data_IF_867228745541
#
_entry.id   IF_867228745541
#
_cell.length_a   1.000
_cell.length_b   1.000
_cell.length_c   1.000
_cell.angle_alpha   90.00
_cell.angle_beta   90.00
_cell.angle_gamma   90.00
#
_symmetry.space_group_name_H-M   'P 1'
#
loop_
_entity.id
_entity.type
_entity.pdbx_description
1 polymer ?
#
# COMPACT_ATOMS: atom_id res chain seq x y z
N UNK A 1 64.03 -37.08 -85.20
CA UNK A 1 64.21 -36.43 -83.83
C UNK A 1 62.88 -35.63 -83.78
N UNK A 2 61.75 -35.99 -83.18
CA UNK A 2 61.82 -36.01 -81.22
C UNK A 2 62.17 -34.87 -80.40
N UNK A 3 61.29 -34.05 -79.86
CA UNK A 3 60.52 -34.46 -79.47
C UNK A 3 59.54 -33.21 -78.36
N UNK A 4 58.07 -33.44 -77.87
CA UNK A 4 57.22 -32.70 -77.11
C UNK A 4 58.48 -31.84 -75.75
N UNK A 5 57.76 -30.81 -75.92
CA UNK A 5 58.04 -30.24 -74.50
C UNK A 5 56.89 -29.00 -73.41
N UNK A 6 56.59 -29.40 -72.32
CA UNK A 6 55.20 -28.87 -72.06
C UNK A 6 55.15 -27.50 -71.25
N UNK A 7 53.50 -26.98 -71.45
CA UNK A 7 53.06 -26.67 -70.55
C UNK A 7 53.25 -26.10 -68.80
N UNK A 8 53.30 -24.83 -68.85
CA UNK A 8 53.61 -24.21 -67.31
C UNK A 8 52.47 -23.36 -66.96
N UNK A 9 51.79 -23.41 -65.85
CA UNK A 9 50.36 -23.27 -65.40
C UNK A 9 50.92 -22.11 -64.30
N UNK A 10 51.09 -21.03 -63.67
CA UNK A 10 51.53 -19.94 -63.06
C UNK A 10 50.29 -20.46 -62.03
N UNK A 11 51.04 -20.02 -60.53
CA UNK A 11 50.42 -20.74 -59.60
C UNK A 11 49.71 -19.57 -58.91
N UNK A 12 48.74 -20.58 -57.98
CA UNK A 12 47.34 -20.01 -57.13
C UNK A 12 47.84 -19.42 -56.06
N UNK A 13 47.91 -18.23 -55.79
CA UNK A 13 48.02 -17.39 -54.23
C UNK A 13 46.93 -17.68 -53.24
N UNK A 14 46.74 -18.43 -52.67
CA UNK A 14 45.51 -18.70 -51.59
C UNK A 14 45.68 -17.49 -50.62
N UNK A 15 45.27 -16.46 -50.50
CA UNK A 15 44.95 -15.77 -49.78
C UNK A 15 44.32 -16.48 -48.05
N UNK A 16 44.59 -16.89 -47.45
CA UNK A 16 44.68 -17.36 -45.99
C UNK A 16 43.38 -16.06 -45.05
N UNK A 17 42.21 -15.80 -45.14
CA UNK A 17 41.11 -15.04 -44.91
C UNK A 17 40.85 -16.26 -43.37
N UNK A 18 41.66 -15.56 -42.41
CA UNK A 18 41.28 -15.46 -40.89
C UNK A 18 39.91 -15.23 -40.48
N UNK A 19 38.82 -15.75 -40.33
CA UNK A 19 37.49 -15.46 -40.02
C UNK A 19 37.75 -15.66 -38.47
N UNK A 20 37.78 -14.71 -38.22
CA UNK A 20 38.48 -14.78 -36.92
C UNK A 20 36.44 -14.66 -36.14
N UNK A 21 35.78 -15.56 -35.84
CA UNK A 21 34.64 -15.55 -35.22
C UNK A 21 35.24 -14.67 -33.62
N UNK A 22 34.60 -13.88 -33.63
CA UNK A 22 34.19 -13.62 -32.05
C UNK A 22 33.28 -14.01 -31.67
N UNK A 23 33.89 -14.96 -31.00
CA UNK A 23 33.30 -15.66 -30.38
C UNK A 23 33.07 -14.96 -28.93
N UNK A 24 32.33 -13.72 -28.64
CA UNK A 24 32.11 -13.42 -27.80
C UNK A 24 31.55 -14.68 -26.52
N UNK A 25 31.97 -15.14 -25.57
CA UNK A 25 31.51 -15.99 -24.69
C UNK A 25 30.33 -15.49 -23.81
N UNK A 26 29.54 -16.27 -23.81
CA UNK A 26 28.08 -15.96 -23.60
C UNK A 26 28.34 -15.90 -22.26
N UNK A 27 28.72 -14.79 -21.59
CA UNK A 27 29.18 -14.54 -19.77
C UNK A 27 27.32 -14.73 -19.47
N UNK A 28 27.30 -15.59 -18.52
CA UNK A 28 26.07 -15.90 -17.86
C UNK A 28 25.94 -15.01 -17.03
N UNK A 29 25.02 -14.10 -16.62
CA UNK A 29 25.15 -13.50 -15.31
C UNK A 29 24.75 -14.19 -14.56
N UNK A 30 25.73 -14.71 -12.85
CA UNK A 30 24.96 -14.97 -11.37
C UNK A 30 25.22 -13.83 -10.43
N UNK A 31 24.98 -12.77 -10.59
CA UNK A 31 25.05 -11.67 -10.31
C UNK A 31 23.53 -11.00 -9.95
N UNK A 32 23.02 -11.44 -8.38
CA UNK A 32 21.27 -10.79 -8.13
C UNK A 32 21.76 -9.87 -8.01
N UNK A 33 20.39 -8.86 -8.29
CA UNK A 33 19.54 -7.18 -7.91
C UNK A 33 20.07 -7.50 -6.55
N UNK A 34 20.69 -5.88 -6.10
CA UNK A 34 20.41 -5.42 -4.53
C UNK A 34 18.55 -5.79 -4.14
N UNK A 35 18.26 -6.14 -2.70
CA UNK A 35 17.06 -6.27 -2.35
C UNK A 35 16.51 -4.55 -2.48
N UNK A 36 15.47 -4.74 -3.31
CA UNK A 36 14.17 -3.70 -2.99
C UNK A 36 13.99 -2.74 -1.71
N UNK A 37 14.13 -1.17 -1.68
CA UNK A 37 14.15 -0.54 -0.65
C UNK A 37 13.26 0.40 -0.84
N UNK A 38 12.81 1.43 0.32
CA UNK A 38 11.48 2.06 0.58
C UNK A 38 10.77 1.30 0.12
N UNK A 39 10.30 0.16 0.74
CA UNK A 39 9.13 -0.18 0.52
C UNK A 39 7.97 0.11 1.54
N UNK A 40 6.54 -0.08 0.93
CA UNK A 40 5.47 1.03 1.34
C UNK A 40 4.46 0.01 1.31
N UNK A 41 3.15 -0.14 2.17
CA UNK A 41 2.51 -0.47 2.20
C UNK A 41 0.82 0.42 2.91
N UNK A 42 -0.35 0.45 1.86
CA UNK A 42 -1.09 1.24 1.78
C UNK A 42 -2.59 0.46 1.61
N UNK A 43 -2.82 0.42 2.85
CA UNK A 43 -4.55 -0.37 3.21
C UNK A 43 -5.23 0.23 2.56
N UNK A 44 -6.28 -0.60 1.09
CA UNK A 44 -7.69 0.07 1.04
C UNK A 44 -8.57 -1.13 1.32
N UNK A 45 -9.86 -0.74 0.79
CA UNK A 45 -11.00 -1.58 1.28
C UNK A 45 -10.78 -2.98 0.32
N UNK A 46 -10.45 -4.17 0.74
CA UNK A 46 -10.13 -5.20 0.33
C UNK A 46 -8.88 -5.70 -0.80
N UNK A 47 -8.04 -4.95 -0.50
CA UNK A 47 -7.09 -4.68 -1.06
C UNK A 47 -5.44 -4.14 -0.34
N UNK A 48 -4.36 -4.07 -0.52
CA UNK A 48 -3.07 -3.40 -0.19
C UNK A 48 -2.50 -3.38 -1.52
N UNK A 49 -1.93 -1.94 -1.35
CA UNK A 49 -1.24 -1.32 -2.72
C UNK A 49 -0.06 -1.24 -2.27
N UNK A 50 1.20 -1.86 -2.68
CA UNK A 50 2.59 -1.69 -2.37
C UNK A 50 3.21 -0.93 -3.25
N UNK A 51 4.40 -0.02 -2.75
CA UNK A 51 5.29 0.61 -3.75
C UNK A 51 6.79 0.38 -3.19
N UNK A 52 7.64 0.85 -3.92
CA UNK A 52 9.24 0.66 -3.86
C UNK A 52 9.94 1.47 -4.23
N UNK A 53 11.06 1.92 -4.20
CA UNK A 53 12.36 2.43 -5.06
C UNK A 53 12.63 1.41 -5.97
N UNK A 54 12.97 1.81 -7.54
CA UNK A 54 13.12 1.74 -8.64
C UNK A 54 14.48 1.51 -8.00
N UNK A 55 15.16 -0.05 -8.61
CA UNK A 55 16.34 -0.63 -8.36
C UNK A 55 17.52 0.43 -9.35
N UNK A 56 18.78 0.26 -8.82
CA UNK A 56 19.50 1.12 -9.64
C UNK A 56 20.25 0.26 -10.83
N UNK A 57 20.33 -1.13 -11.09
CA UNK A 57 20.82 -2.25 -11.58
C UNK A 57 19.78 -2.17 -13.37
N UNK A 58 20.74 -1.82 -14.28
CA UNK A 58 20.06 -2.00 -15.73
C UNK A 58 19.36 -2.78 -16.08
N UNK A 59 19.97 -4.27 -15.12
CA UNK A 59 19.15 -5.55 -16.17
C UNK A 59 18.06 -6.35 -14.92
N UNK A 60 17.27 -4.86 -14.19
CA UNK A 60 16.32 -5.39 -13.31
C UNK A 60 14.95 -5.95 -14.64
N UNK A 61 14.98 -7.01 -14.30
CA UNK A 61 13.67 -7.95 -15.05
C UNK A 61 12.19 -7.74 -14.73
N UNK A 62 12.41 -7.56 -13.51
CA UNK A 62 10.92 -7.60 -12.64
C UNK A 62 11.22 -7.32 -11.27
N UNK A 63 10.31 -7.90 -10.30
CA UNK A 63 9.83 -7.78 -8.85
C UNK A 63 9.18 -8.99 -8.14
N UNK A 64 9.08 -10.27 -7.66
CA UNK A 64 8.51 -10.63 -6.63
C UNK A 64 7.68 -10.01 -5.39
N UNK A 65 6.70 -10.75 -5.40
CA UNK A 65 6.09 -10.08 -3.81
C UNK A 65 5.50 -10.98 -3.21
N UNK A 66 5.67 -10.86 -2.08
CA UNK A 66 5.54 -12.00 -0.84
C UNK A 66 4.91 -11.57 -0.09
N UNK A 67 3.86 -12.41 0.81
CA UNK A 67 3.18 -11.59 1.92
C UNK A 67 3.14 -13.36 2.86
N UNK A 68 2.77 -12.47 4.03
CA UNK A 68 2.97 -13.38 5.53
C UNK A 68 1.98 -13.06 6.26
N UNK A 69 1.01 -14.23 7.05
CA UNK A 69 -0.10 -13.72 8.43
C UNK A 69 0.62 -12.82 9.28
N UNK A 70 2.02 -12.99 9.65
CA UNK A 70 3.40 -13.00 9.95
C UNK A 70 4.53 -12.56 9.59
N UNK A 71 5.18 -11.36 11.24
CA UNK A 71 6.11 -11.01 10.43
C UNK A 71 7.91 -11.49 10.29
N UNK A 72 7.67 -12.89 10.97
CA UNK A 72 8.75 -13.60 10.76
C UNK A 72 8.48 -15.28 10.72
N UNK A 73 7.41 -14.95 9.32
CA UNK A 73 6.39 -16.36 9.04
C UNK A 73 7.37 -17.29 7.66
N UNK A 74 6.82 -18.17 7.32
CA UNK A 74 6.73 -18.51 5.81
C UNK A 74 5.51 -17.98 4.63
N UNK A 75 7.11 -16.96 4.31
CA UNK A 75 6.41 -15.59 3.15
C UNK A 75 5.82 -16.46 1.78
N UNK A 76 4.59 -16.28 1.09
CA UNK A 76 4.36 -17.06 0.04
C UNK A 76 3.92 -15.44 -1.25
N UNK A 77 4.24 -16.48 -2.21
CA UNK A 77 4.20 -15.82 -3.58
C UNK A 77 3.13 -15.34 -4.04
N UNK A 78 2.47 -14.00 -4.21
CA UNK A 78 1.52 -13.85 -4.42
C UNK A 78 1.52 -13.04 -6.24
N UNK A 79 2.32 -12.62 -6.46
CA UNK A 79 2.62 -12.62 -7.60
C UNK A 79 4.17 -11.71 -8.16
N UNK A 80 4.22 -11.28 -9.34
CA UNK A 80 5.28 -10.32 -9.99
C UNK A 80 4.76 -9.22 -10.83
N UNK A 81 5.46 -8.56 -11.28
CA UNK A 81 5.40 -7.56 -12.00
C UNK A 81 6.67 -6.23 -12.43
N UNK A 82 5.91 -5.53 -13.10
CA UNK A 82 7.71 -4.63 -13.35
C UNK A 82 7.44 -3.51 -13.61
N UNK A 83 6.48 -3.39 -12.82
CA UNK A 83 6.62 -1.80 -12.36
C UNK A 83 7.22 -1.44 -10.71
N UNK A 84 7.37 -0.40 -10.02
CA UNK A 84 7.86 -0.01 -8.81
C UNK A 84 6.53 -0.15 -8.04
N UNK A 85 5.33 -1.12 -8.59
CA UNK A 85 3.96 -1.04 -7.80
C UNK A 85 3.27 -2.02 -7.90
N UNK A 86 2.77 -2.75 -6.90
CA UNK A 86 1.89 -3.99 -6.74
C UNK A 86 0.56 -3.51 -5.97
N UNK A 87 -0.84 -4.59 -6.51
CA UNK A 87 -1.51 -4.42 -5.47
C UNK A 87 -1.92 -5.89 -5.33
N UNK A 88 -1.98 -6.09 -3.77
CA UNK A 88 -2.65 -7.21 -3.86
C UNK A 88 -3.84 -6.96 -3.28
N UNK A 89 -4.72 -8.14 -4.45
CA UNK A 89 -6.55 -8.37 -3.99
C UNK A 89 -7.00 -9.22 -3.48
N UNK A 90 -6.33 -10.22 -3.22
CA UNK A 90 -6.08 -11.08 -1.74
C UNK A 90 -6.36 -10.53 -0.46
N UNK A 91 -6.03 -9.47 -0.20
CA UNK A 91 -5.68 -8.92 1.23
C UNK A 91 -7.31 -8.67 1.89
N UNK A 92 -8.04 -8.77 2.92
CA UNK A 92 -8.74 -8.76 3.69
C UNK A 92 -9.37 -8.49 4.12
N UNK A 93 -10.22 -7.13 4.62
CA UNK A 93 -10.54 -6.25 5.32
C UNK A 93 -10.31 -6.72 7.20
N UNK A 94 -9.92 -5.83 7.90
CA UNK A 94 -9.24 -6.45 9.29
C UNK A 94 -8.46 -7.25 9.87
N UNK A 95 -7.50 -8.13 8.78
CA UNK A 95 -6.61 -9.07 8.24
C UNK A 95 -5.37 -8.35 8.19
N UNK A 96 -3.91 -8.39 9.04
CA UNK A 96 -3.18 -8.08 8.94
C UNK A 96 -2.03 -8.75 8.17
N UNK A 97 -1.61 -8.58 7.02
CA UNK A 97 -0.79 -9.33 5.75
C UNK A 97 0.86 -8.30 6.30
N UNK A 98 1.54 -9.12 6.13
CA UNK A 98 3.18 -8.33 6.16
C UNK A 98 3.48 -8.88 5.02
N UNK A 99 4.34 -8.08 4.33
CA UNK A 99 5.00 -8.31 2.60
C UNK A 99 6.05 -7.92 2.66
N UNK A 100 6.92 -8.41 1.49
CA UNK A 100 8.40 -7.86 1.43
C UNK A 100 8.27 -8.20 -0.25
N UNK A 101 9.56 -7.85 -0.64
CA UNK A 101 9.98 -8.14 -1.83
C UNK A 101 11.28 -7.88 -2.37
N UNK A 102 11.25 -9.07 -3.34
CA UNK A 102 12.47 -9.62 -4.08
C UNK A 102 12.76 -8.56 -5.75
N UNK A 103 14.16 -8.44 -6.20
CA UNK A 103 13.48 -8.49 -7.35
C UNK A 103 14.92 -9.36 -8.77
N UNK A 104 14.22 -9.77 -9.77
CA UNK A 104 14.91 -10.42 -10.48
C UNK A 104 15.32 -10.11 -11.39
N UNK A 105 16.71 -10.61 -11.93
CA UNK A 105 17.07 -10.12 -13.48
C UNK A 105 16.90 -10.93 -14.71
N UNK A 106 16.94 -10.08 -15.49
CA UNK A 106 16.73 -11.24 -17.13
C UNK A 106 17.62 -12.78 -16.78
N UNK A 107 18.81 -12.59 -16.23
CA UNK A 107 19.16 -14.47 -16.15
C UNK A 107 18.46 -15.56 -14.97
N UNK A 108 17.62 -14.69 -14.33
CA UNK A 108 16.91 -15.14 -12.87
C UNK A 108 17.65 -15.81 -11.77
N UNK A 109 18.34 -14.48 -11.38
CA UNK A 109 19.14 -14.09 -10.39
C UNK A 109 18.14 -13.51 -9.56
N UNK A 110 17.79 -14.19 -9.05
CA UNK A 110 17.00 -13.32 -7.62
C UNK A 110 17.71 -12.49 -6.35
N UNK A 111 17.54 -11.82 -5.84
CA UNK A 111 17.28 -10.64 -4.94
C UNK A 111 16.87 -11.30 -3.29
N UNK A 112 17.61 -11.60 -2.09
CA UNK A 112 17.71 -11.08 -0.56
C UNK A 112 16.13 -10.46 -0.93
N UNK A 113 14.79 -10.81 0.15
CA UNK A 113 13.84 -9.97 0.50
C UNK A 113 14.03 -8.83 0.97
N UNK A 114 13.32 -7.89 0.71
CA UNK A 114 13.72 -6.46 1.17
C UNK A 114 13.83 -6.53 2.64
N UNK A 115 14.79 -5.37 2.79
CA UNK A 115 15.13 -5.82 4.41
C UNK A 115 14.15 -5.14 5.34
N UNK A 116 13.12 -3.89 4.58
CA UNK A 116 12.15 -3.24 5.85
C UNK A 116 10.77 -4.53 5.21
N UNK A 117 10.53 -5.34 6.18
CA UNK A 117 9.24 -5.80 6.24
C UNK A 117 8.15 -4.78 6.32
N UNK A 118 6.92 -4.42 5.66
CA UNK A 118 6.18 -3.31 5.87
C UNK A 118 4.63 -4.56 6.00
N UNK A 119 3.69 -3.80 6.66
CA UNK A 119 2.21 -3.94 7.00
C UNK A 119 1.19 -3.54 6.26
N UNK A 120 0.12 -4.37 6.07
CA UNK A 120 -1.46 -3.26 5.99
C UNK A 120 -2.44 -4.44 6.53
N UNK A 121 -3.35 -3.62 7.20
CA UNK A 121 -4.47 -4.06 7.78
C UNK A 121 -5.42 -3.72 6.47
N UNK A 122 -5.96 -4.04 5.67
CA UNK A 122 -7.03 -3.26 4.73
C UNK A 122 -8.52 -3.04 5.12
N UNK A 123 -9.21 -2.14 4.69
CA UNK A 123 -10.28 -1.78 5.77
C UNK A 123 -11.56 -1.25 4.74
N UNK A 124 -13.10 -1.36 5.39
CA UNK A 124 -13.56 -0.75 4.13
C UNK A 124 -13.45 1.05 4.23
N UNK A 125 -13.72 1.73 3.06
CA UNK A 125 -13.53 2.82 2.55
C UNK A 125 -14.73 3.46 1.56
N UNK A 126 -15.37 4.46 1.62
CA UNK A 126 -16.28 5.12 1.05
C UNK A 126 -15.91 6.26 0.51
N UNK A 127 -16.53 7.46 0.02
CA UNK A 127 -16.61 8.60 -0.76
C UNK A 127 -17.75 9.07 -1.09
N UNK A 128 -17.57 10.67 -0.81
CA UNK A 128 -18.82 11.57 -0.66
C UNK A 128 -20.32 11.08 -0.18
N UNK A 129 -20.01 10.29 0.84
CA UNK A 129 -21.46 10.24 1.91
C UNK A 129 -21.85 11.55 2.50
N UNK A 130 -23.40 11.41 2.44
CA UNK A 130 -24.06 12.86 2.78
C UNK A 130 -24.77 12.37 4.00
N UNK A 131 -24.46 13.48 5.13
CA UNK A 131 -25.13 14.00 6.10
C UNK A 131 -26.34 14.90 6.43
N UNK A 132 -27.52 14.26 6.27
CA UNK A 132 -28.47 15.69 6.91
C UNK A 132 -27.95 16.29 8.10
N UNK A 133 -28.53 17.77 8.44
CA UNK A 133 -28.77 18.78 9.79
C UNK A 133 -29.66 17.94 10.59
N UNK A 134 -29.02 17.45 11.72
CA UNK A 134 -29.81 16.58 12.63
C UNK A 134 -31.10 16.96 13.01
N UNK A 135 -31.01 18.86 13.12
CA UNK A 135 -32.24 19.66 13.29
C UNK A 135 -33.22 19.94 12.58
N UNK A 136 -32.99 19.43 11.14
CA UNK A 136 -34.18 19.43 10.08
C UNK A 136 -34.23 18.36 9.70
N UNK A 137 -33.29 17.07 9.48
CA UNK A 137 -33.74 16.29 8.70
C UNK A 137 -32.96 14.88 9.66
N UNK A 138 -33.12 14.26 10.95
CA UNK A 138 -32.90 13.44 11.51
C UNK A 138 -32.31 12.03 11.10
N UNK A 139 -33.45 11.32 10.12
CA UNK A 139 -33.80 10.40 10.15
C UNK A 139 -32.32 10.02 8.95
N UNK A 140 -31.45 11.05 8.70
CA UNK A 140 -30.72 10.79 7.68
C UNK A 140 -29.28 11.65 7.95
N UNK A 141 -29.25 12.16 9.38
CA UNK A 141 -27.95 12.62 9.81
C UNK A 141 -26.74 12.02 10.86
N UNK A 142 -27.42 10.45 11.16
CA UNK A 142 -26.47 9.80 11.47
C UNK A 142 -25.30 8.82 10.80
N UNK A 143 -24.23 8.75 10.85
CA UNK A 143 -23.56 7.20 9.86
C UNK A 143 -23.42 6.07 11.26
N UNK A 144 -23.46 4.74 10.66
CA UNK A 144 -22.76 3.74 11.25
C UNK A 144 -21.77 3.34 10.52
N UNK A 145 -20.62 3.52 11.10
CA UNK A 145 -19.40 2.98 10.17
C UNK A 145 -19.45 1.43 10.79
N UNK A 146 -20.09 0.46 10.94
CA UNK A 146 -20.54 -1.02 11.18
C UNK A 146 -21.19 -1.82 9.95
N UNK A 147 -22.17 -0.43 9.14
CA UNK A 147 -23.16 -1.37 8.48
C UNK A 147 -22.56 -0.44 7.41
N UNK A 148 -21.41 0.63 7.17
CA UNK A 148 -21.37 1.50 6.16
C UNK A 148 -22.79 2.25 6.01
N UNK A 149 -23.58 3.06 6.60
CA UNK A 149 -25.35 3.18 6.38
C UNK A 149 -24.97 4.63 6.81
N UNK A 150 -25.75 5.36 6.08
CA UNK A 150 -26.80 6.62 7.04
C UNK A 150 -28.08 6.58 7.66
N UNK A 151 -28.34 7.03 8.67
CA UNK A 151 -29.73 6.50 9.17
C UNK A 151 -29.79 7.56 10.12
N UNK A 152 -31.00 7.54 10.86
CA UNK A 152 -31.05 8.19 11.85
C UNK A 152 -29.75 8.49 13.07
N UNK A 153 -30.10 10.10 13.58
CA UNK A 153 -28.85 10.03 14.27
C UNK A 153 -29.06 9.83 15.54
N UNK A 154 -30.23 9.16 16.29
CA UNK A 154 -30.19 8.45 17.39
C UNK A 154 -30.50 7.77 17.21
N UNK A 155 -30.04 6.80 16.22
CA UNK A 155 -30.19 5.17 16.01
C UNK A 155 -29.11 4.81 16.99
N UNK A 156 -29.02 3.45 17.70
CA UNK A 156 -28.27 2.88 18.83
C UNK A 156 -26.83 2.37 18.70
N UNK A 157 -26.75 2.32 16.79
CA UNK A 157 -25.58 2.39 16.07
C UNK A 157 -25.22 3.74 15.14
N UNK A 158 -25.37 4.39 15.64
CA UNK A 158 -25.15 5.81 14.99
C UNK A 158 -23.42 6.29 15.64
N UNK A 159 -22.79 6.30 15.00
CA UNK A 159 -21.08 6.46 16.03
C UNK A 159 -21.13 8.11 15.68
N UNK A 160 -21.59 9.09 14.45
CA UNK A 160 -21.06 10.15 14.33
C UNK A 160 -22.43 10.76 13.57
N UNK A 161 -22.90 12.22 13.85
CA UNK A 161 -23.95 12.77 13.16
C UNK A 161 -23.46 14.50 12.78
N UNK A 162 -24.07 14.79 12.23
CA UNK A 162 -23.88 16.19 11.67
C UNK A 162 -24.95 17.51 11.94
N UNK A 163 -24.46 18.66 12.55
CA UNK A 163 -24.90 19.35 12.88
C UNK A 163 -24.84 21.01 12.23
N UNK A 164 -25.73 21.89 12.42
CA UNK A 164 -25.52 23.08 11.97
C UNK A 164 -26.37 24.23 12.95
N UNK A 165 -25.62 25.16 13.41
CA UNK A 165 -26.82 25.76 14.14
C UNK A 165 -26.04 26.99 14.36
N UNK A 166 -26.65 28.43 14.13
CA UNK A 166 -26.16 29.76 14.14
C UNK A 166 -24.84 30.11 13.29
N UNK A 167 -25.17 29.35 12.26
CA UNK A 167 -23.92 29.39 11.08
C UNK A 167 -22.30 28.44 11.31
N UNK A 168 -22.69 27.79 12.68
CA UNK A 168 -21.47 26.85 13.20
C UNK A 168 -21.89 25.24 12.26
N UNK A 169 -21.09 24.28 12.10
CA UNK A 169 -21.03 23.26 11.78
C UNK A 169 -19.92 22.21 12.76
N UNK A 170 -20.74 21.24 12.69
CA UNK A 170 -20.51 20.09 14.04
C UNK A 170 -20.58 18.62 13.53
N UNK A 171 -19.02 18.16 13.44
CA UNK A 171 -19.32 16.86 13.72
C UNK A 171 -19.45 16.44 15.27
N UNK A 172 -20.36 15.19 15.53
CA UNK A 172 -20.89 14.83 16.75
C UNK A 172 -20.50 13.21 17.03
N UNK A 173 -20.39 13.40 17.79
CA UNK A 173 -20.48 11.56 18.50
C UNK A 173 -21.30 11.42 20.06
N UNK A 174 -21.78 10.42 20.43
CA UNK A 174 -22.07 10.12 21.58
C UNK A 174 -20.85 10.28 22.81
N UNK A 175 -21.58 10.04 23.87
CA UNK A 175 -20.75 9.95 25.02
C UNK A 175 -19.55 8.55 25.07
N UNK A 176 -20.03 7.54 24.48
CA UNK A 176 -19.24 6.90 24.45
C UNK A 176 -17.94 6.31 23.79
N UNK A 177 -17.91 7.77 22.59
CA UNK A 177 -17.30 7.49 21.81
C UNK A 177 -16.46 8.88 21.73
N UNK A 178 -15.17 8.49 20.80
CA UNK A 178 -14.18 10.09 20.89
C UNK A 178 -14.42 10.58 19.80
N UNK A 179 -14.04 11.80 19.50
CA UNK A 179 -13.29 11.99 17.77
C UNK A 179 -12.67 13.32 18.55
N UNK A 180 -11.56 13.54 17.20
CA UNK A 180 -10.37 14.30 16.97
C UNK A 180 -10.55 15.17 15.94
N UNK A 181 -10.21 16.30 15.62
CA UNK A 181 -9.83 17.65 14.38
C UNK A 181 -8.10 16.75 14.16
N UNK A 182 -8.09 16.24 13.30
CA UNK A 182 -6.61 16.29 12.72
C UNK A 182 -5.82 17.62 11.71
N UNK A 183 -6.83 18.62 11.44
CA UNK A 183 -6.25 19.23 10.67
C UNK A 183 -6.77 19.42 9.24
N UNK A 184 -6.16 20.05 8.25
CA UNK A 184 -6.10 20.02 6.84
C UNK A 184 -5.42 18.76 6.05
N UNK A 185 -5.70 17.96 5.32
CA UNK A 185 -4.98 17.20 4.87
C UNK A 185 -5.49 17.33 2.95
N UNK A 186 -4.91 16.67 2.56
CA UNK A 186 -5.00 16.69 1.11
C UNK A 186 -5.74 15.19 0.92
N UNK A 187 -5.40 14.17 0.92
CA UNK A 187 -6.31 13.23 1.06
C UNK A 187 -6.98 11.99 2.30
N UNK A 188 -7.69 11.43 2.09
CA UNK A 188 -8.32 10.53 3.00
C UNK A 188 -7.33 10.10 4.07
N UNK A 189 -6.01 9.42 3.28
CA UNK A 189 -4.97 8.49 3.62
C UNK A 189 -3.76 9.68 4.01
N UNK A 190 -3.74 11.03 4.46
CA UNK A 190 -3.08 11.94 5.25
C UNK A 190 -2.66 10.86 6.66
N UNK A 191 -3.87 10.82 6.88
CA UNK A 191 -4.05 9.96 8.64
C UNK A 191 -3.16 9.01 8.56
N UNK A 192 -1.89 8.07 8.97
CA UNK A 192 -1.81 6.81 9.05
C UNK A 192 -2.19 6.17 10.59
N UNK A 193 -2.33 6.60 11.63
CA UNK A 193 -2.94 6.04 12.69
C UNK A 193 -3.79 7.07 13.67
N UNK A 194 -4.47 6.40 14.44
CA UNK A 194 -4.90 7.53 15.01
C UNK A 194 -4.22 8.03 16.38
N UNK A 195 -4.95 8.92 16.81
CA UNK A 195 -4.30 9.56 17.76
C UNK A 195 -4.81 8.84 19.56
N UNK A 196 -3.51 8.59 19.96
CA UNK A 196 -3.29 7.83 21.52
C UNK A 196 -4.26 8.97 22.48
N UNK A 197 -4.65 10.32 22.52
CA UNK A 197 -5.41 11.49 22.85
C UNK A 197 -5.56 12.42 22.50
N UNK A 198 -5.72 13.46 23.66
CA UNK A 198 -6.48 15.16 22.90
C UNK A 198 -8.03 14.99 22.24
N UNK A 199 -8.61 14.26 22.24
CA UNK A 199 -9.83 14.03 22.08
C UNK A 199 -11.00 15.32 22.67
N UNK A 200 -11.59 15.31 22.08
CA UNK A 200 -12.75 16.21 22.13
C UNK A 200 -13.36 16.36 23.49
N UNK A 201 -13.41 17.27 24.65
CA UNK A 201 -14.05 16.82 25.71
C UNK A 201 -15.75 17.12 25.49
N UNK A 202 -15.85 18.00 24.55
CA UNK A 202 -17.45 17.95 24.31
C UNK A 202 -18.07 17.15 23.33
N UNK A 203 -17.23 15.91 22.94
CA UNK A 203 -17.79 14.56 21.82
C UNK A 203 -18.07 15.29 20.75
N UNK A 204 -17.44 16.73 20.26
CA UNK A 204 -18.13 17.52 19.45
C UNK A 204 -16.90 18.14 18.66
N UNK A 205 -16.73 18.26 17.38
CA UNK A 205 -15.69 19.22 16.81
C UNK A 205 -16.22 19.98 15.47
N UNK A 206 -15.83 21.06 15.68
CA UNK A 206 -16.07 22.04 14.69
C UNK A 206 -15.60 21.44 12.92
N UNK A 207 -16.32 21.17 11.90
CA UNK A 207 -16.84 21.01 11.45
C UNK A 207 -16.12 21.29 9.97
N UNK A 208 -15.14 21.54 9.27
CA UNK A 208 -14.25 22.47 8.26
C UNK A 208 -14.07 21.62 6.56
N UNK A 209 -14.03 21.94 5.73
CA UNK A 209 -13.76 21.79 4.65
C UNK A 209 -12.51 21.32 4.49
N UNK A 210 -12.33 20.23 4.18
CA UNK A 210 -10.67 19.75 3.71
C UNK A 210 -9.78 19.10 5.06
N UNK A 211 -10.59 19.36 6.31
CA UNK A 211 -10.33 18.62 7.26
C UNK A 211 -10.38 17.05 7.56
N UNK A 212 -9.48 16.06 8.40
CA UNK A 212 -9.64 15.28 8.59
C UNK A 212 -10.21 14.32 10.34
N UNK A 213 -11.33 13.82 10.21
CA UNK A 213 -11.17 13.48 11.96
C UNK A 213 -10.77 12.43 12.17
N UNK A 214 -10.64 12.01 13.47
CA UNK A 214 -10.46 10.50 13.82
C UNK A 214 -11.80 10.32 14.99
N UNK A 215 -12.21 8.91 14.67
CA UNK A 215 -13.44 8.44 15.72
C UNK A 215 -12.69 7.37 16.56
N UNK A 216 -12.90 7.08 17.84
CA UNK A 216 -12.76 5.74 18.41
C UNK A 216 -14.08 6.02 19.05
N UNK A 217 -14.66 4.29 18.34
CA UNK A 217 -16.37 4.31 18.36
C UNK A 217 -16.32 3.45 19.69
N UNK A 218 -17.79 3.48 20.35
CA UNK A 218 -17.97 3.14 21.56
C UNK A 218 -17.75 1.20 21.53
N UNK A 219 -17.34 0.47 20.30
CA UNK A 219 -17.05 -0.65 20.14
C UNK A 219 -15.81 -1.06 20.09
N UNK A 220 -15.16 -0.09 20.15
CA UNK A 220 -13.71 -0.58 20.38
C UNK A 220 -12.85 -0.68 18.71
N UNK A 221 -13.18 0.44 17.68
CA UNK A 221 -13.17 0.66 16.50
C UNK A 221 -12.24 2.11 16.43
N UNK A 222 -11.40 2.08 15.30
CA UNK A 222 -11.08 3.70 14.79
C UNK A 222 -11.85 3.48 13.41
N UNK A 223 -11.96 5.15 13.25
CA UNK A 223 -12.37 5.26 12.14
C UNK A 223 -12.14 7.11 11.65
N UNK A 224 -12.36 6.77 10.08
CA UNK A 224 -11.61 8.70 10.40
C UNK A 224 -13.00 9.11 8.86
N UNK A 225 -12.96 10.41 8.74
CA UNK A 225 -14.16 10.73 8.45
C UNK A 225 -13.02 12.22 7.31
N UNK A 226 -13.19 12.59 6.04
CA UNK A 226 -12.32 13.69 5.53
C UNK A 226 -13.50 14.74 4.99
N UNK A 227 -13.77 15.77 5.22
CA UNK A 227 -14.86 16.61 5.03
C UNK A 227 -14.51 16.65 3.33
N UNK A 228 -15.42 16.89 2.59
CA UNK A 228 -15.24 17.29 1.29
C UNK A 228 -16.29 18.39 1.25
N UNK A 229 -17.34 19.03 1.44
CA UNK A 229 -18.31 19.82 1.28
C UNK A 229 -19.04 19.74 2.66
N UNK A 230 -19.17 21.31 3.04
CA UNK A 230 -20.34 21.67 3.84
C UNK A 230 -21.22 22.90 3.90
N UNK A 231 -22.44 22.47 4.37
CA UNK A 231 -23.81 23.86 4.16
C UNK A 231 -24.21 23.72 5.50
N UNK A 232 -25.45 24.60 5.34
CA UNK A 232 -25.90 24.31 7.18
C UNK A 232 -27.08 23.40 6.61
N UNK A 233 -27.23 22.61 5.64
CA UNK A 233 -28.31 21.65 5.43
C UNK A 233 -27.18 20.31 5.78
N UNK A 234 -26.36 20.27 5.44
CA UNK A 234 -25.95 19.27 5.13
C UNK A 234 -24.22 19.12 4.83
N UNK A 235 -23.51 17.95 5.44
CA UNK A 235 -21.95 17.93 4.99
C UNK A 235 -21.95 16.88 3.87
N UNK A 236 -20.51 16.60 3.75
CA UNK A 236 -20.70 15.41 2.54
C UNK A 236 -18.93 15.11 2.95
N UNK A 237 -18.50 14.09 2.82
CA UNK A 237 -17.33 13.35 3.57
C UNK A 237 -16.76 11.93 3.01
N UNK A 238 -15.42 12.04 3.27
CA UNK A 238 -15.21 10.84 2.80
C UNK A 238 -14.58 9.96 3.97
N UNK A 239 -14.71 8.54 4.20
CA UNK A 239 -14.80 7.77 5.22
C UNK A 239 -13.90 6.38 4.89
N UNK A 240 -12.84 5.70 6.46
CA UNK A 240 -12.60 4.71 6.28
C UNK A 240 -12.71 4.41 7.69
N UNK A 241 -13.14 2.80 7.96
CA UNK A 241 -13.28 2.21 8.73
C UNK A 241 -12.84 1.03 9.54
N UNK A 242 -11.34 1.02 10.22
CA UNK A 242 -10.70 -0.31 10.75
C UNK A 242 -11.74 -1.30 11.34
N UNK A 243 -11.99 -2.60 10.43
CA UNK A 243 -12.57 -3.31 11.21
C UNK A 243 -12.26 -4.86 12.31
N UNK A 244 -10.49 -4.50 12.46
CA UNK A 244 -10.01 -4.90 13.79
C UNK A 244 -10.51 -4.04 14.92
N UNK A 245 -10.72 -4.69 16.05
CA UNK A 245 -10.54 -3.92 17.34
C UNK A 245 -8.92 -3.29 17.83
N UNK A 246 -9.57 -2.36 18.23
CA UNK A 246 -8.16 -1.81 19.31
C UNK A 246 -7.33 -1.34 17.58
N UNK A 247 -7.16 -1.86 16.70
CA UNK A 247 -5.92 -1.01 15.78
C UNK A 247 -5.81 -0.10 15.65
N UNK A 248 -5.10 0.54 15.80
CA UNK A 248 -5.02 2.28 15.42
C UNK A 248 -4.91 2.38 13.88
N UNK A 249 -4.41 1.73 12.80
CA UNK A 249 -3.71 1.35 12.09
C UNK A 249 -4.96 1.91 10.86
N UNK A 250 -4.50 3.47 10.89
CA UNK A 250 -5.46 4.35 9.52
C UNK A 250 -5.05 4.31 8.03
N UNK A 251 -4.03 3.78 7.91
CA UNK A 251 -3.48 3.72 6.12
C UNK A 251 -2.30 2.90 6.01
N UNK A 252 -0.74 3.43 6.87
CA UNK A 252 0.55 3.19 6.03
C UNK A 252 0.82 2.13 7.43
N UNK A 253 1.92 1.24 7.43
CA UNK A 253 2.59 0.99 8.11
C UNK A 253 3.89 1.19 7.82
N UNK A 254 4.53 2.19 8.77
CA UNK A 254 5.70 2.54 8.76
C UNK A 254 6.64 0.93 9.14
N UNK A 255 7.90 0.23 8.74
CA UNK A 255 8.52 -0.67 9.48
C UNK A 255 8.52 -0.35 11.11
N UNK A 256 8.22 -1.25 12.10
CA UNK A 256 8.22 -0.85 13.34
C UNK A 256 9.36 -0.08 13.84
N UNK A 257 9.08 1.27 14.32
CA UNK A 257 10.28 2.09 14.79
C UNK A 257 10.77 1.88 16.17
N UNK A 258 11.88 1.08 15.62
CA UNK A 258 13.04 0.84 16.95
C UNK A 258 13.33 -0.83 17.29
N UNK A 259 14.19 -1.54 16.21
CA UNK A 259 15.27 -1.80 16.70
C UNK A 259 15.82 -2.77 15.41
N UNK A 260 17.03 -2.11 15.26
CA UNK A 260 17.94 -2.83 14.23
C UNK A 260 18.02 -4.67 15.37
N UNK A 261 17.88 -5.28 14.22
CA UNK A 261 19.10 -6.70 14.44
C UNK A 261 17.77 -7.89 13.60
N UNK A 262 19.39 -8.34 12.81
CA UNK A 262 19.54 -9.68 11.89
C UNK A 262 18.43 -10.53 11.20
N UNK A 263 19.10 -10.60 10.02
CA UNK A 263 18.70 -10.99 9.09
C UNK A 263 18.50 -12.64 9.56
N UNK A 264 17.82 -13.77 9.45
CA UNK A 264 18.31 -15.35 9.23
C UNK A 264 18.01 -15.55 7.82
N UNK A 265 19.36 -15.88 7.71
CA UNK A 265 19.81 -16.00 5.69
C UNK A 265 19.20 -17.45 6.03
N UNK A 266 18.49 -17.47 4.44
CA UNK A 266 17.38 -18.29 3.90
C UNK A 266 18.33 -19.41 3.34
N UNK A 267 19.13 -19.82 3.35
CA UNK A 267 19.68 -21.24 3.58
C UNK A 267 19.58 -21.74 4.24
N UNK A 268 18.79 -22.82 5.11
CA UNK A 268 18.15 -23.76 5.12
C UNK A 268 16.62 -24.22 4.50
N UNK A 269 17.39 -25.26 3.22
CA UNK A 269 16.12 -26.58 2.85
C UNK A 269 16.40 -26.87 1.47
N UNK A 270 18.06 -27.26 1.83
CA UNK A 270 18.02 -28.00 0.49
C UNK A 270 18.94 -28.99 1.20
N UNK A 271 17.88 -29.98 1.81
CA UNK A 271 18.23 -31.56 1.73
C UNK A 271 17.33 -32.36 1.37
#
# INVERSE_FOLDING_TARGET
>A
MQERDAMKLPGLLLLALTISSCHEPFVIDTTPPSPPQGVLATAMDNAAELRWLRNPEPDVAGYRIWVSDRYDGEYEDIGTTTDIRFVDRGALNGERAYYAISAYDFDDNESDLSRDVVYATPRPEGFGTKLGNYRTSPLTAGFDFSTYSVGNYNDDFTDVFFESIDGRNYMNVWEDSEIQDMGYTNSLYDISVAPAGGWSPSRSVEAIEGHTYVVWTWDDHFAKIRIREITSQRVTFDWAYQIAKSNPDLKRALPPGGARQLKPSLLSKMK
#
